data_IF_952633192982
#
_entry.id   IF_952633192982
#
_cell.length_a   1.000
_cell.length_b   1.000
_cell.length_c   1.000
_cell.angle_alpha   90.00
_cell.angle_beta   90.00
_cell.angle_gamma   90.00
#
_symmetry.space_group_name_H-M   'P 1'
#
loop_
_entity.id
_entity.type
_entity.pdbx_description
1 polymer ?
#
# COMPACT_ATOMS: atom_id res chain seq x y z
N UNK A 1 -38.83 33.50 -2.36
CA UNK A 1 -37.55 32.37 -3.02
C UNK A 1 -37.64 31.07 -3.14
N UNK A 2 -37.65 30.52 -4.34
CA UNK A 2 -37.51 28.81 -4.51
C UNK A 2 -36.63 28.37 -4.25
N UNK A 3 -36.34 27.47 -3.44
CA UNK A 3 -35.11 26.63 -3.20
C UNK A 3 -34.45 26.62 -3.90
N UNK A 4 -34.55 26.52 -4.94
CA UNK A 4 -33.52 26.36 -6.61
C UNK A 4 -32.89 27.56 -6.68
N UNK A 5 -33.64 28.76 -6.33
CA UNK A 5 -32.92 30.55 -6.53
C UNK A 5 -32.40 30.10 -5.34
N UNK A 6 -32.42 29.95 -4.10
CA UNK A 6 -31.47 29.93 -2.95
C UNK A 6 -30.21 28.71 -3.21
N UNK A 7 -30.31 27.72 -3.35
CA UNK A 7 -29.45 27.16 -4.05
C UNK A 7 -28.30 27.43 -5.25
N UNK A 8 -28.93 28.20 -5.66
CA UNK A 8 -28.11 28.34 -6.72
C UNK A 8 -27.12 30.09 -6.27
N UNK A 9 -27.22 30.66 -5.51
CA UNK A 9 -26.67 31.79 -4.45
C UNK A 9 -25.80 30.85 -3.65
N UNK A 10 -26.23 29.89 -3.10
CA UNK A 10 -24.96 29.58 -2.04
C UNK A 10 -23.64 28.61 -3.04
N UNK A 11 -24.15 28.03 -4.71
CA UNK A 11 -22.88 27.45 -5.47
C UNK A 11 -21.98 28.90 -5.82
N UNK A 12 -22.88 30.18 -6.07
CA UNK A 12 -21.98 31.28 -6.31
C UNK A 12 -20.87 31.50 -5.28
N UNK A 13 -21.58 31.64 -4.09
CA UNK A 13 -20.59 31.56 -2.78
C UNK A 13 -19.55 30.40 -2.75
N UNK A 14 -19.75 29.21 -3.34
CA UNK A 14 -18.72 28.61 -3.27
C UNK A 14 -17.46 28.61 -4.22
N UNK A 15 -17.98 29.14 -5.72
CA UNK A 15 -17.04 29.23 -6.46
C UNK A 15 -16.59 30.73 -6.74
N UNK A 16 -16.92 31.35 -5.19
CA UNK A 16 -15.85 32.50 -5.10
C UNK A 16 -15.15 31.94 -3.73
N UNK A 17 -15.69 31.58 -3.07
CA UNK A 17 -14.74 30.51 -1.96
C UNK A 17 -13.46 29.69 -2.75
N UNK A 18 -13.60 29.03 -3.84
CA UNK A 18 -12.78 28.45 -4.61
C UNK A 18 -11.81 29.05 -5.21
N UNK A 19 -12.20 30.10 -5.48
CA UNK A 19 -11.44 31.20 -6.45
C UNK A 19 -10.75 31.72 -5.41
N UNK A 20 -11.03 32.24 -4.37
CA UNK A 20 -9.87 33.13 -3.42
C UNK A 20 -9.26 32.40 -2.68
N UNK A 21 -9.65 30.91 -2.54
CA UNK A 21 -8.61 29.91 -1.59
C UNK A 21 -7.72 28.94 -3.07
N UNK A 22 -7.68 29.68 -4.07
CA UNK A 22 -6.62 28.88 -5.17
C UNK A 22 -5.90 30.57 -5.47
N UNK A 23 -4.26 29.70 -5.18
CA UNK A 23 -3.13 31.28 -5.40
C UNK A 23 -2.50 30.34 -6.28
N UNK A 24 -1.39 31.39 -6.52
CA UNK A 24 -0.39 31.18 -7.84
C UNK A 24 0.49 31.59 -7.18
N UNK A 25 1.68 30.90 -7.27
CA UNK A 25 3.40 31.33 -7.20
C UNK A 25 4.21 30.93 -8.57
N UNK A 26 5.07 32.27 -8.91
CA UNK A 26 5.74 31.62 -9.60
C UNK A 26 7.02 31.03 -9.18
N UNK A 27 7.37 29.93 -9.72
CA UNK A 27 8.54 28.79 -8.83
C UNK A 27 10.14 29.37 -9.93
N UNK A 28 9.74 29.56 -11.28
CA UNK A 28 10.83 30.16 -11.90
C UNK A 28 10.18 30.67 -13.44
N UNK A 29 11.32 30.64 -14.24
CA UNK A 29 10.85 31.30 -15.77
C UNK A 29 9.96 30.77 -16.61
N UNK A 30 9.57 29.29 -16.15
CA UNK A 30 9.00 28.46 -16.56
C UNK A 30 7.95 27.88 -15.78
N UNK A 31 7.60 27.34 -14.69
CA UNK A 31 7.02 26.83 -13.83
C UNK A 31 6.25 27.53 -13.04
N UNK A 32 4.79 27.47 -12.72
CA UNK A 32 4.25 28.36 -11.96
C UNK A 32 3.70 27.42 -11.01
N UNK A 33 3.74 27.23 -9.40
CA UNK A 33 2.80 26.49 -8.62
C UNK A 33 1.18 27.32 -8.68
N UNK A 34 0.08 26.02 -8.57
CA UNK A 34 -1.07 26.47 -7.92
C UNK A 34 -1.52 25.50 -6.87
N UNK A 35 -1.64 26.32 -5.46
CA UNK A 35 -2.07 25.72 -4.69
C UNK A 35 -3.38 25.86 -4.36
N UNK A 36 -4.19 25.06 -4.24
CA UNK A 36 -5.66 24.48 -4.27
C UNK A 36 -6.19 23.96 -2.98
N UNK A 37 -7.55 25.04 -2.75
CA UNK A 37 -8.63 24.42 -1.32
C UNK A 37 -8.71 23.07 -1.16
N UNK A 38 -7.84 21.80 -2.24
CA UNK A 38 -8.22 20.64 -1.61
C UNK A 38 -6.72 20.26 -1.01
N UNK A 39 -7.38 18.89 -0.01
CA UNK A 39 -6.88 18.61 1.07
C UNK A 39 -6.07 17.02 0.52
N UNK A 40 -4.93 16.86 0.91
CA UNK A 40 -4.89 15.41 1.22
C UNK A 40 -4.42 15.02 2.24
N UNK A 41 -4.24 13.51 2.57
CA UNK A 41 -4.44 12.87 4.00
C UNK A 41 -4.14 13.29 5.07
N UNK A 42 -3.08 14.20 4.73
CA UNK A 42 -2.29 14.91 6.15
C UNK A 42 -2.73 16.30 6.75
N UNK A 43 -3.65 16.81 5.43
CA UNK A 43 -4.48 17.99 5.69
C UNK A 43 -3.81 19.34 5.54
N UNK A 44 -3.28 18.84 4.35
CA UNK A 44 -2.37 19.73 3.11
C UNK A 44 -2.91 20.16 2.10
N UNK A 45 -2.62 21.57 1.82
CA UNK A 45 -2.99 21.58 0.69
C UNK A 45 -2.63 21.30 -0.99
N UNK A 46 -3.26 20.65 -1.47
CA UNK A 46 -2.55 19.80 -2.54
C UNK A 46 -2.19 21.20 -3.79
N UNK A 47 -0.66 20.98 -4.30
CA UNK A 47 -0.36 21.93 -5.33
C UNK A 47 -0.13 21.30 -6.38
N UNK A 48 -0.46 21.66 -7.52
CA UNK A 48 -0.11 21.47 -8.59
C UNK A 48 1.16 22.53 -9.67
N UNK A 49 1.80 21.98 -10.80
CA UNK A 49 2.65 22.78 -11.05
C UNK A 49 2.04 22.67 -12.31
N UNK A 50 2.17 23.82 -13.38
CA UNK A 50 2.08 24.26 -14.70
C UNK A 50 2.65 25.21 -15.20
N UNK A 51 3.47 24.67 -16.62
CA UNK A 51 4.07 24.73 -17.56
C UNK A 51 3.73 25.33 -19.03
N UNK A 52 4.38 26.31 -19.97
CA UNK A 52 3.55 26.57 -21.15
C UNK A 52 4.49 25.05 -22.15
N UNK A 53 3.73 24.74 -22.90
CA UNK A 53 4.05 23.74 -24.14
C UNK A 53 4.06 24.29 -25.07
N UNK A 54 4.63 23.78 -26.35
CA UNK A 54 4.70 24.50 -27.31
C UNK A 54 3.16 23.95 -28.28
N UNK A 55 2.06 23.06 -27.98
CA UNK A 55 0.63 22.74 -28.39
C UNK A 55 -0.23 22.88 -26.48
N UNK A 56 0.47 24.01 -25.37
CA UNK A 56 -0.79 24.17 -24.79
C UNK A 56 0.30 24.27 -23.47
N UNK A 57 0.01 23.81 -22.37
CA UNK A 57 0.24 23.03 -21.29
C UNK A 57 0.40 21.56 -20.58
N UNK A 58 1.29 21.70 -19.73
CA UNK A 58 1.51 20.57 -18.90
C UNK A 58 1.53 21.39 -17.19
N UNK A 59 0.43 20.01 -16.74
CA UNK A 59 -0.11 20.29 -15.05
C UNK A 59 0.92 18.95 -15.02
N UNK A 60 1.25 18.93 -13.81
CA UNK A 60 2.04 18.01 -12.92
C UNK A 60 1.76 17.89 -11.48
N UNK A 61 1.81 17.24 -10.56
CA UNK A 61 1.65 17.16 -9.13
C UNK A 61 3.20 17.11 -8.71
N UNK A 62 4.31 17.17 -9.59
CA UNK A 62 5.51 17.13 -9.24
C UNK A 62 6.35 15.84 -8.50
N UNK A 63 5.67 14.64 -8.69
CA UNK A 63 6.09 13.34 -8.01
C UNK A 63 5.52 13.43 -6.61
N UNK A 64 4.77 14.67 -6.20
CA UNK A 64 4.03 14.66 -4.43
C UNK A 64 3.48 13.20 -4.08
N UNK A 65 2.46 12.97 -5.28
CA UNK A 65 1.51 11.74 -4.76
C UNK A 65 1.98 10.40 -4.81
N UNK A 66 3.08 9.88 -5.70
CA UNK A 66 3.69 8.87 -5.72
C UNK A 66 4.53 8.90 -4.55
N UNK A 67 5.51 9.79 -4.02
CA UNK A 67 6.75 9.82 -3.21
C UNK A 67 6.36 9.85 -1.46
N UNK A 68 5.10 10.28 -1.77
CA UNK A 68 4.01 10.40 -0.45
C UNK A 68 3.94 9.32 -0.17
N UNK A 69 2.55 8.32 -0.90
CA UNK A 69 2.70 7.21 -0.95
C UNK A 69 3.68 6.02 -0.55
N UNK A 70 4.96 6.36 -1.42
CA UNK A 70 6.05 5.61 -0.83
C UNK A 70 6.71 5.94 0.36
N UNK A 71 6.72 6.90 0.82
CA UNK A 71 7.36 7.32 2.49
C UNK A 71 6.22 6.61 3.74
N UNK A 72 4.87 6.39 2.89
CA UNK A 72 3.89 6.11 3.81
C UNK A 72 3.72 4.28 4.12
N UNK A 73 4.87 3.92 3.42
CA UNK A 73 5.23 2.62 3.57
C UNK A 73 4.10 1.70 2.16
N UNK A 74 3.36 2.54 1.19
CA UNK A 74 2.55 1.90 0.17
C UNK A 74 3.71 2.11 -0.90
N UNK A 75 4.61 0.90 -1.46
CA UNK A 75 5.20 1.14 -2.54
C UNK A 75 4.41 0.53 -3.71
N UNK A 76 4.89 0.95 -5.00
CA UNK A 76 3.98 0.67 -5.79
C UNK A 76 4.79 0.12 -7.19
N UNK A 77 5.61 -1.46 -6.26
CA UNK A 77 6.59 -2.26 -7.24
C UNK A 77 5.60 -3.40 -7.62
N UNK A 78 4.28 -4.02 -7.10
CA UNK A 78 3.95 -5.21 -7.76
C UNK A 78 3.49 -5.04 -9.22
N UNK A 79 3.47 -5.92 -9.95
CA UNK A 79 2.44 -5.80 -11.40
C UNK A 79 0.98 -5.30 -10.92
N UNK A 80 0.67 -5.74 -10.05
CA UNK A 80 -1.15 -5.85 -9.99
C UNK A 80 -1.09 -4.40 -8.87
N UNK A 81 -0.31 -4.16 -8.57
CA UNK A 81 -0.26 -2.42 -7.56
C UNK A 81 -0.18 -1.16 -8.48
N UNK A 82 1.08 -1.61 -9.64
CA UNK A 82 0.90 -0.53 -10.78
C UNK A 82 -0.23 -0.62 -11.97
N UNK A 83 -0.93 -1.64 -11.89
CA UNK A 83 -1.91 -2.08 -12.53
C UNK A 83 -3.31 -1.60 -12.39
N UNK A 84 -3.47 -1.21 -10.69
CA UNK A 84 -3.81 -0.37 -9.87
C UNK A 84 -3.77 0.74 -10.32
N UNK A 85 -2.88 0.95 -9.73
CA UNK A 85 -2.39 2.99 -10.40
C UNK A 85 -2.73 2.98 -11.87
N UNK A 86 -2.53 2.54 -12.45
CA UNK A 86 -3.03 2.60 -13.81
C UNK A 86 -4.39 2.85 -14.23
N UNK A 87 -5.07 2.01 -13.44
CA UNK A 87 -6.56 1.88 -13.50
C UNK A 87 -7.05 2.70 -12.61
N UNK A 88 -6.81 3.38 -12.15
CA UNK A 88 -7.37 4.83 -11.40
C UNK A 88 -6.95 6.05 -12.55
N UNK A 89 -5.70 6.10 -12.14
CA UNK A 89 -5.39 7.19 -13.26
C UNK A 89 -5.94 7.16 -14.91
N UNK A 90 -5.92 5.76 -15.58
CA UNK A 90 -6.51 6.37 -16.73
C UNK A 90 -8.22 6.72 -16.74
N UNK A 91 -8.94 6.90 -15.59
CA UNK A 91 -10.00 6.63 -15.15
C UNK A 91 -10.30 8.78 -15.74
N UNK A 92 -9.38 9.15 -15.26
CA UNK A 92 -8.80 10.78 -15.13
C UNK A 92 -7.97 11.10 -16.26
N UNK A 93 -7.64 10.36 -17.11
CA UNK A 93 -7.26 11.12 -18.23
C UNK A 93 -5.94 11.20 -17.92
N UNK A 94 -5.21 10.84 -16.51
CA UNK A 94 -3.91 11.04 -16.34
C UNK A 94 -2.64 10.44 -16.49
N UNK A 95 -1.32 10.40 -17.07
CA UNK A 95 -0.40 9.49 -16.99
C UNK A 95 0.17 10.05 -15.91
N UNK A 96 1.24 8.84 -15.38
CA UNK A 96 2.51 8.99 -14.81
C UNK A 96 3.46 8.93 -15.94
N UNK A 97 4.21 9.52 -15.61
CA UNK A 97 5.52 9.98 -15.82
C UNK A 97 6.43 9.80 -14.94
N UNK A 98 7.45 9.04 -15.17
CA UNK A 98 8.19 7.93 -13.97
C UNK A 98 7.35 8.19 -12.77
N UNK A 99 7.75 9.05 -11.23
CA UNK A 99 6.78 9.42 -10.21
C UNK A 99 5.71 11.02 -10.13
N UNK A 100 6.09 11.12 -11.63
CA UNK A 100 5.01 12.12 -11.44
C UNK A 100 3.47 11.84 -12.15
N UNK A 101 2.50 12.40 -11.86
CA UNK A 101 0.94 12.52 -12.34
C UNK A 101 1.50 14.00 -13.28
N UNK A 102 0.78 13.50 -14.54
CA UNK A 102 1.04 14.69 -15.53
C UNK A 102 -0.54 14.81 -16.25
N UNK A 103 -0.94 15.75 -16.55
CA UNK A 103 -2.12 15.64 -17.96
C UNK A 103 -1.45 17.05 -18.89
N UNK A 104 -1.24 16.80 -20.23
CA UNK A 104 -1.46 17.32 -20.92
C UNK A 104 -3.15 18.75 -21.24
N UNK A 105 -3.22 19.74 -21.16
CA UNK A 105 -4.06 20.55 -21.68
C UNK A 105 -4.24 21.54 -22.89
N UNK A 106 -4.71 21.91 -23.61
CA UNK A 106 -4.90 23.10 -24.44
C UNK A 106 -5.75 24.22 -23.25
N UNK A 107 -5.57 25.72 -24.06
CA UNK A 107 -6.23 26.61 -23.54
C UNK A 107 -7.66 26.31 -23.03
N UNK A 108 -8.19 26.17 -23.56
CA UNK A 108 -9.79 25.62 -23.60
C UNK A 108 -10.10 24.59 -22.48
N UNK A 109 -8.98 23.28 -22.98
CA UNK A 109 -8.87 22.10 -21.59
C UNK A 109 -8.49 22.13 -20.31
N UNK A 110 -7.82 23.29 -20.15
CA UNK A 110 -7.38 23.66 -18.83
C UNK A 110 -7.35 23.52 -17.33
N UNK A 111 -9.03 23.70 -17.60
CA UNK A 111 -10.01 24.07 -16.28
C UNK A 111 -10.06 22.82 -16.14
N UNK A 112 -10.48 21.84 -16.72
CA UNK A 112 -10.78 20.26 -16.87
C UNK A 112 -9.56 19.17 -16.59
N UNK A 113 -8.32 19.74 -17.42
CA UNK A 113 -6.72 18.80 -17.08
C UNK A 113 -6.58 19.22 -15.81
N UNK A 114 -7.03 20.63 -14.97
CA UNK A 114 -6.52 21.04 -13.91
C UNK A 114 -7.50 19.74 -13.23
N UNK A 115 -9.05 19.96 -13.09
CA UNK A 115 -10.00 18.90 -11.97
C UNK A 115 -9.83 17.91 -12.58
N UNK A 116 -9.18 17.11 -13.47
CA UNK A 116 -8.48 15.84 -13.65
C UNK A 116 -7.38 15.45 -12.66
N UNK A 117 -6.28 16.28 -12.67
CA UNK A 117 -5.42 15.64 -11.89
C UNK A 117 -5.52 15.66 -10.17
N UNK A 118 -6.34 17.02 -9.85
CA UNK A 118 -6.39 17.07 -8.49
C UNK A 118 -7.29 16.01 -8.42
N UNK A 119 -8.36 15.22 -8.61
CA UNK A 119 -9.33 14.15 -9.02
C UNK A 119 -8.37 12.82 -8.47
N UNK A 120 -7.41 13.23 -9.73
CA UNK A 120 -6.56 11.45 -9.72
C UNK A 120 -5.39 11.68 -8.63
N UNK A 121 -4.97 12.41 -8.09
CA UNK A 121 -4.48 12.73 -6.56
C UNK A 121 -4.86 12.34 -5.80
N UNK A 122 -5.95 13.23 -5.39
CA UNK A 122 -6.99 12.34 -4.44
C UNK A 122 -7.02 10.92 -4.46
N UNK A 123 -7.82 10.36 -5.42
CA UNK A 123 -7.94 8.97 -5.26
C UNK A 123 -6.47 8.08 -5.50
N UNK A 124 -5.48 8.52 -5.35
CA UNK A 124 -4.48 7.79 -5.83
C UNK A 124 -4.16 7.97 -4.15
N UNK A 125 -4.21 9.03 -3.13
CA UNK A 125 -3.75 9.13 -2.34
C UNK A 125 -4.83 8.38 -1.21
N UNK A 126 -5.99 8.21 -1.31
CA UNK A 126 -6.84 7.13 -1.18
C UNK A 126 -6.67 5.57 -0.94
N UNK A 127 -5.69 5.40 -2.10
CA UNK A 127 -5.15 3.95 -2.04
C UNK A 127 -4.62 3.32 -0.97
N UNK A 128 -3.97 4.81 -0.32
CA UNK A 128 -3.40 4.57 0.82
C UNK A 128 -4.22 3.93 2.15
N UNK A 129 -5.26 4.51 2.25
CA UNK A 129 -6.54 3.73 3.19
C UNK A 129 -7.27 2.38 2.54
N UNK A 130 -7.38 2.06 1.49
CA UNK A 130 -7.74 0.88 0.96
C UNK A 130 -6.92 -0.37 1.07
N UNK A 131 -5.41 0.39 1.37
CA UNK A 131 -4.34 -0.53 1.37
C UNK A 131 -3.65 -1.12 2.96
N UNK A 132 -4.90 -0.33 3.46
CA UNK A 132 -4.26 -0.88 5.16
C UNK A 132 -4.80 -2.42 5.15
N UNK A 133 -5.85 -3.15 5.04
CA UNK A 133 -6.03 -4.75 4.30
C UNK A 133 -5.39 -5.26 3.36
N UNK A 134 -5.04 -4.28 2.30
CA UNK A 134 -4.99 -4.83 0.85
C UNK A 134 -3.31 -4.55 1.57
N UNK A 135 -2.47 -3.75 1.98
CA UNK A 135 -1.03 -3.82 2.58
C UNK A 135 -0.70 -5.12 3.28
N UNK A 136 -1.15 -5.77 4.23
CA UNK A 136 -1.39 -7.35 5.03
C UNK A 136 -1.39 -8.33 3.61
N UNK A 137 -2.54 -8.04 2.24
CA UNK A 137 -2.48 -8.72 1.53
C UNK A 137 -1.81 -8.27 0.25
N UNK A 138 -0.78 -7.41 0.20
CA UNK A 138 0.65 -7.81 -0.63
C UNK A 138 1.46 -8.39 -0.34
N UNK A 139 1.71 -7.88 0.95
CA UNK A 139 3.04 -8.76 1.77
C UNK A 139 3.13 -10.24 1.54
N UNK A 140 1.74 -10.52 1.56
CA UNK A 140 1.17 -12.11 1.53
C UNK A 140 1.22 -12.38 0.48
N UNK A 141 1.19 -11.55 -0.81
CA UNK A 141 1.43 -11.81 -2.42
C UNK A 141 2.94 -12.08 -2.61
N UNK A 142 3.52 -10.87 -2.04
CA UNK A 142 5.14 -10.73 -2.33
C UNK A 142 5.53 -12.47 -1.92
N UNK A 143 5.42 -12.55 -0.54
CA UNK A 143 5.99 -13.89 -0.30
C UNK A 143 5.02 -15.49 -0.92
N UNK A 144 3.91 -15.22 -1.48
CA UNK A 144 3.28 -16.33 -2.06
C UNK A 144 4.28 -15.99 -4.04
N UNK A 145 4.26 -14.68 -4.53
CA UNK A 145 5.13 -15.03 -5.65
C UNK A 145 6.67 -15.21 -5.39
N UNK A 146 7.36 -15.29 -3.82
CA UNK A 146 8.84 -16.06 -4.03
C UNK A 146 8.34 -17.24 -3.42
N UNK A 147 7.81 -17.98 -2.82
CA UNK A 147 7.57 -18.88 -2.83
C UNK A 147 7.51 -20.16 -4.12
N UNK A 148 6.36 -19.55 -4.98
CA UNK A 148 6.61 -20.31 -6.44
C UNK A 148 7.74 -20.09 -7.45
N UNK A 149 8.31 -18.57 -7.12
CA UNK A 149 9.82 -18.56 -7.95
C UNK A 149 10.63 -19.67 -7.14
N UNK A 150 10.67 -19.65 -5.77
CA UNK A 150 11.51 -20.63 -5.45
C UNK A 150 11.06 -22.52 -5.39
N UNK A 151 10.01 -22.28 -6.13
CA UNK A 151 9.36 -23.80 -6.38
C UNK A 151 9.04 -24.88 -4.83
N UNK A 152 8.73 -23.84 -3.74
CA UNK A 152 8.48 -24.25 -2.72
C UNK A 152 6.90 -24.69 -2.81
N UNK A 153 6.51 -25.90 -2.92
CA UNK A 153 4.53 -26.32 -2.56
C UNK A 153 4.08 -25.72 -0.85
N UNK A 154 2.81 -25.01 -1.21
CA UNK A 154 2.10 -24.70 0.01
C UNK A 154 0.84 -24.85 -0.56
N UNK A 155 0.22 -24.61 0.96
CA UNK A 155 -1.26 -24.51 0.33
C UNK A 155 -1.64 -23.28 1.39
N UNK A 156 -2.28 -21.92 0.45
CA UNK A 156 -2.76 -20.77 1.31
C UNK A 156 -3.87 -21.04 2.41
N UNK A 157 -4.17 -19.66 2.95
CA UNK A 157 -5.32 -19.65 3.90
C UNK A 157 -5.64 -20.82 4.81
N UNK A 158 -5.06 -21.43 5.17
CA UNK A 158 -5.41 -22.43 6.21
C UNK A 158 -5.91 -22.49 7.26
N UNK A 159 -7.11 -22.98 7.61
CA UNK A 159 -7.39 -22.68 9.17
C UNK A 159 -7.17 -24.38 9.87
N UNK A 160 -6.58 -24.22 11.31
CA UNK A 160 -6.73 -25.21 12.27
C UNK A 160 -7.48 -24.99 13.47
N UNK A 161 -8.41 -25.87 14.03
CA UNK A 161 -8.90 -25.48 15.21
C UNK A 161 -7.87 -25.57 16.49
N UNK A 162 -7.95 -24.82 17.35
CA UNK A 162 -6.72 -25.03 18.16
C UNK A 162 -7.63 -25.86 19.38
N UNK A 163 -6.39 -26.02 20.60
CA UNK A 163 -6.85 -26.63 22.15
C UNK A 163 -7.84 -25.57 22.20
N UNK A 164 -8.12 -24.39 22.14
CA UNK A 164 -9.00 -23.47 23.04
C UNK A 164 -10.74 -24.12 22.63
N UNK A 165 -10.67 -24.54 21.32
CA UNK A 165 -11.81 -24.75 20.30
C UNK A 165 -12.15 -23.66 19.63
N UNK A 166 -11.15 -22.32 19.69
CA UNK A 166 -11.08 -21.58 18.48
C UNK A 166 -10.27 -21.51 17.22
N UNK A 167 -10.50 -21.57 15.67
CA UNK A 167 -10.37 -21.25 14.74
C UNK A 167 -9.16 -20.57 14.10
N UNK A 168 -8.14 -20.81 13.75
CA UNK A 168 -6.92 -20.22 13.43
C UNK A 168 -6.68 -20.42 12.01
N UNK A 169 -6.57 -19.04 11.41
CA UNK A 169 -6.20 -19.07 10.44
C UNK A 169 -4.38 -18.36 9.92
N UNK A 170 -3.79 -19.59 9.09
CA UNK A 170 -2.58 -19.20 8.82
C UNK A 170 -2.64 -18.81 7.58
N UNK A 171 -1.51 -18.19 7.01
CA UNK A 171 -1.22 -17.92 5.67
C UNK A 171 -0.55 -19.09 4.63
N UNK A 172 0.28 -19.75 4.96
CA UNK A 172 0.58 -20.80 4.24
C UNK A 172 0.52 -22.00 5.13
N UNK A 173 0.60 -23.12 4.34
CA UNK A 173 1.29 -24.30 5.03
C UNK A 173 2.05 -25.11 4.44
N UNK A 174 3.56 -25.12 4.54
CA UNK A 174 3.91 -26.23 3.54
C UNK A 174 4.34 -27.47 4.04
N UNK A 175 3.61 -28.77 3.35
CA UNK A 175 3.76 -29.98 4.06
C UNK A 175 4.87 -30.34 4.51
N UNK A 176 4.71 -31.44 5.24
CA UNK A 176 5.58 -32.34 5.14
C UNK A 176 6.56 -33.14 4.18
N UNK A 177 7.77 -33.16 3.99
CA UNK A 177 8.44 -33.94 3.29
C UNK A 177 9.20 -34.90 3.41
N UNK A 178 9.78 -36.00 2.95
CA UNK A 178 10.91 -36.90 3.21
C UNK A 178 11.90 -36.31 4.71
N UNK A 179 12.21 -34.99 4.41
CA UNK A 179 13.88 -34.36 4.66
C UNK A 179 13.29 -33.06 5.68
N UNK A 180 11.94 -32.70 5.49
CA UNK A 180 11.74 -31.28 6.20
C UNK A 180 10.45 -31.92 6.98
N UNK A 181 9.39 -31.41 8.48
CA UNK A 181 8.11 -31.50 8.48
C UNK A 181 7.79 -30.94 7.83
N UNK A 182 6.09 -30.42 8.75
CA UNK A 182 5.41 -29.74 8.09
C UNK A 182 5.32 -28.31 8.96
N UNK A 183 5.92 -27.45 7.99
CA UNK A 183 5.52 -25.81 8.64
C UNK A 183 4.75 -24.98 8.27
N UNK A 184 4.35 -23.98 9.17
CA UNK A 184 3.04 -23.67 9.50
C UNK A 184 4.10 -22.20 9.05
N UNK A 185 3.31 -21.46 8.46
CA UNK A 185 3.91 -20.04 8.12
C UNK A 185 2.69 -18.49 8.09
N UNK A 186 3.12 -17.42 9.14
CA UNK A 186 2.19 -16.40 9.06
C UNK A 186 3.41 -15.16 8.54
N UNK A 187 2.62 -13.91 7.28
CA UNK A 187 3.11 -13.49 6.68
C UNK A 187 2.75 -12.01 7.56
N UNK A 188 3.81 -11.19 8.34
CA UNK A 188 3.59 -10.40 8.72
C UNK A 188 4.32 -8.66 8.49
N UNK A 189 3.90 -8.17 7.85
CA UNK A 189 4.04 -6.94 7.16
C UNK A 189 4.35 -5.78 8.02
N UNK A 190 4.05 -5.41 9.41
CA UNK A 190 4.41 -4.66 10.04
C UNK A 190 4.28 -5.32 11.52
N UNK A 191 5.50 -5.98 12.15
CA UNK A 191 6.06 -6.32 12.97
C UNK A 191 5.77 -5.40 14.01
N UNK A 192 4.99 -5.73 14.67
CA UNK A 192 4.98 -5.04 16.35
C UNK A 192 4.29 -5.90 17.66
N UNK A 193 4.65 -5.19 18.53
CA UNK A 193 4.72 -6.41 19.73
C UNK A 193 2.92 -6.69 19.38
N UNK A 194 2.16 -6.09 19.45
CA UNK A 194 0.53 -6.94 19.01
C UNK A 194 0.60 -7.88 17.96
N UNK A 195 1.10 -7.77 16.83
CA UNK A 195 1.20 -9.37 15.60
C UNK A 195 1.79 -9.96 16.35
N UNK A 196 2.91 -9.89 16.62
CA UNK A 196 4.05 -11.40 17.59
C UNK A 196 3.08 -12.15 18.52
N UNK A 197 2.28 -11.29 19.21
CA UNK A 197 1.57 -12.09 20.56
C UNK A 197 0.49 -12.39 19.97
N UNK A 198 -0.06 -11.75 18.58
CA UNK A 198 -1.21 -12.44 18.02
C UNK A 198 -1.25 -13.97 17.50
N UNK A 199 0.23 -13.46 17.04
CA UNK A 199 0.75 -14.72 16.11
C UNK A 199 1.51 -16.15 17.20
N UNK A 200 1.79 -15.84 18.27
CA UNK A 200 2.59 -16.47 19.37
C UNK A 200 0.93 -17.29 19.53
N UNK A 201 0.52 -16.63 20.41
CA UNK A 201 -0.65 -17.04 20.45
C UNK A 201 -1.48 -17.99 19.68
N UNK A 202 -1.93 -18.01 18.40
CA UNK A 202 -1.83 -18.76 17.66
C UNK A 202 -1.74 -20.24 17.30
N UNK A 203 -0.23 -19.82 17.34
CA UNK A 203 0.40 -21.31 17.01
C UNK A 203 0.87 -21.72 18.90
N UNK A 204 0.51 -21.31 19.67
CA UNK A 204 0.58 -22.07 21.17
C UNK A 204 -0.60 -23.04 21.59
N UNK A 205 -1.62 -22.59 21.08
CA UNK A 205 -3.24 -23.20 20.53
C UNK A 205 -2.95 -24.30 19.89
N UNK A 206 -2.13 -24.21 18.39
CA UNK A 206 -2.41 -25.29 17.60
C UNK A 206 -1.52 -25.78 17.64
N UNK A 207 -0.12 -25.65 17.81
CA UNK A 207 1.11 -26.89 18.11
C UNK A 207 0.69 -28.16 18.43
N UNK A 208 -0.05 -28.00 19.19
CA UNK A 208 -0.63 -29.97 19.87
C UNK A 208 -1.59 -30.49 19.59
N UNK A 209 -2.25 -29.48 18.70
CA UNK A 209 -3.04 -30.51 17.59
C UNK A 209 -2.64 -30.65 16.20
N UNK A 210 -1.02 -30.40 16.04
CA UNK A 210 -0.42 -30.48 14.81
C UNK A 210 0.65 -31.75 15.15
N UNK A 211 0.72 -32.14 13.98
CA UNK A 211 2.30 -33.19 14.22
C UNK A 211 3.32 -32.87 15.15
N UNK A 212 3.71 -33.59 16.16
CA UNK A 212 4.89 -33.03 16.50
C UNK A 212 5.72 -32.29 16.77
N UNK A 213 6.19 -32.45 15.58
CA UNK A 213 7.54 -32.09 14.99
C UNK A 213 6.72 -30.99 14.16
N UNK A 214 6.18 -30.18 13.10
CA UNK A 214 5.19 -28.96 13.10
C UNK A 214 6.51 -27.75 13.36
N UNK A 215 6.84 -27.20 12.54
CA UNK A 215 7.36 -25.79 12.79
C UNK A 215 6.46 -24.44 12.40
N UNK A 216 6.57 -23.49 13.11
CA UNK A 216 6.00 -22.30 12.81
C UNK A 216 7.33 -21.33 12.59
N UNK A 217 6.84 -20.82 11.56
CA UNK A 217 7.63 -19.60 10.67
C UNK A 217 6.95 -18.39 10.59
N UNK A 218 7.21 -17.08 10.63
CA UNK A 218 7.49 -15.49 10.37
C UNK A 218 8.51 -15.05 9.56
N UNK A 219 7.33 -14.71 8.12
CA UNK A 219 8.23 -14.17 7.57
C UNK A 219 7.62 -12.30 7.89
N UNK A 220 8.99 -11.86 8.34
CA UNK A 220 8.96 -10.35 8.57
C UNK A 220 9.30 -9.39 7.70
N UNK A 221 8.40 -8.33 7.57
CA UNK A 221 8.48 -7.26 6.39
C UNK A 221 9.84 -6.17 6.82
N UNK A 222 10.99 -6.01 6.65
CA UNK A 222 11.80 -5.61 7.13
C UNK A 222 12.29 -4.31 5.84
N UNK A 223 11.67 -3.97 5.00
CA UNK A 223 11.85 -3.16 3.86
C UNK A 223 10.94 -1.75 4.30
N UNK A 224 9.82 -1.40 5.17
CA UNK A 224 9.65 -0.39 5.51
C UNK A 224 9.95 0.22 6.34
N UNK A 225 10.57 -0.48 7.72
CA UNK A 225 10.85 -0.18 9.18
C UNK A 225 11.67 -1.26 9.34
N UNK A 226 12.77 -0.58 10.30
CA UNK A 226 13.52 -1.74 11.45
C UNK A 226 12.96 -2.50 12.00
N UNK A 227 13.02 -4.38 12.25
CA UNK A 227 12.24 -4.81 12.73
C UNK A 227 12.54 -4.74 14.78
N UNK A 228 11.84 -4.78 15.47
CA UNK A 228 11.63 -4.41 16.71
C UNK A 228 12.85 -5.63 17.44
N UNK A 229 13.74 -5.09 18.27
CA UNK A 229 14.70 -6.63 18.63
C UNK A 229 13.46 -7.18 19.82
N UNK A 230 12.79 -6.91 20.25
CA UNK A 230 11.82 -7.92 21.17
C UNK A 230 10.71 -8.49 20.95
N UNK A 231 10.47 -8.05 18.85
CA UNK A 231 9.76 -8.79 18.67
C UNK A 231 10.26 -10.50 17.95
N UNK A 232 11.68 -10.32 17.73
CA UNK A 232 12.57 -11.75 17.21
C UNK A 232 12.88 -12.20 18.29
N UNK A 233 13.18 -11.69 19.52
CA UNK A 233 13.60 -12.81 20.81
C UNK A 233 11.95 -12.97 20.87
N UNK A 234 10.89 -12.54 21.17
CA UNK A 234 9.66 -13.04 21.15
C UNK A 234 9.19 -14.37 20.57
N UNK A 235 9.57 -13.94 19.35
CA UNK A 235 9.44 -15.66 18.28
C UNK A 235 10.28 -16.95 18.89
N UNK A 236 11.59 -16.30 18.85
CA UNK A 236 12.68 -17.58 19.34
C UNK A 236 12.16 -17.98 20.81
N UNK A 237 12.09 -16.95 21.77
CA UNK A 237 11.45 -18.24 22.79
C UNK A 237 10.09 -18.57 22.70
N UNK A 238 9.51 -18.21 21.85
CA UNK A 238 8.05 -19.33 21.37
C UNK A 238 8.55 -20.42 20.80
N UNK A 239 9.83 -20.65 20.02
CA UNK A 239 10.02 -21.54 19.20
C UNK A 239 9.33 -21.68 17.55
N UNK A 240 9.23 -20.24 17.08
CA UNK A 240 8.74 -19.74 16.15
C UNK A 240 9.91 -19.36 15.16
N UNK A 241 10.49 -20.05 13.78
CA UNK A 241 11.69 -19.25 13.32
C UNK A 241 10.99 -18.18 12.76
N UNK A 242 11.74 -16.78 12.92
CA UNK A 242 11.69 -15.47 12.59
C UNK A 242 12.54 -15.56 10.89
N UNK A 243 12.07 -15.32 9.69
CA UNK A 243 12.50 -14.82 8.82
C UNK A 243 12.26 -13.52 8.35
N UNK A 244 13.48 -12.83 8.51
CA UNK A 244 13.81 -11.11 7.72
C UNK A 244 13.25 -11.60 6.22
N UNK A 245 13.09 -10.80 5.80
CA UNK A 245 12.17 -10.90 4.32
C UNK A 245 13.14 -10.32 3.52
N UNK A 246 14.30 -9.26 3.93
CA UNK A 246 15.27 -9.43 3.12
C UNK A 246 16.15 -10.33 2.95
N UNK A 247 16.31 -11.03 4.26
CA UNK A 247 17.36 -12.35 4.07
C UNK A 247 16.86 -13.56 3.60
N UNK A 248 15.13 -13.44 3.06
CA UNK A 248 14.29 -15.11 2.73
C UNK A 248 14.92 -15.78 2.13
N UNK A 249 16.09 -15.17 1.24
CA UNK A 249 16.78 -16.36 0.53
C UNK A 249 17.85 -17.39 1.07
N UNK A 250 18.05 -16.73 2.53
CA UNK A 250 18.85 -17.77 2.85
C UNK A 250 18.30 -19.17 3.73
N UNK A 251 17.00 -18.90 4.02
CA UNK A 251 15.83 -19.93 4.23
C UNK A 251 14.88 -20.97 3.66
N UNK A 252 15.63 -20.59 2.10
CA UNK A 252 14.89 -21.65 0.81
C UNK A 252 14.81 -22.69 1.42
N UNK A 253 16.25 -23.06 1.54
CA UNK A 253 16.63 -24.62 2.06
C UNK A 253 15.87 -25.07 3.07
N UNK A 254 15.11 -24.71 4.06
CA UNK A 254 14.66 -25.01 4.84
C UNK A 254 12.84 -25.14 4.84
N UNK A 255 13.13 -24.81 3.69
CA UNK A 255 11.45 -24.26 3.70
C UNK A 255 11.12 -24.93 1.95
N UNK A 256 12.19 -25.32 0.83
CA UNK A 256 12.00 -26.24 0.08
C UNK A 256 12.34 -27.65 0.58
N UNK A 257 11.77 -28.76 0.25
CA UNK A 257 12.37 -30.10 0.26
C UNK A 257 11.22 -31.05 -0.36
#
# INVERSE_FOLDING_TARGET
MSISSEIDILLDDYRHWLKDKTSLREIDATWVEITTPYLDRHNDSLQIYAKKTPTGYLLSDDSYTLHDLELSGCSLTTQKRLDLLRLTLNGFGVRRNEDALEVEATKETFAYGKHNLIQSMLAVNDLFYLAQPMVTSLFFEDVTSWLDLSDIRYTPKVKFTGVSGYDHLFDFVIPKSTKQPERIVQAINRPTRDSAEAFIYKWSDTRNVRPQNSQAFAFLNDQVQPLPAGVMDAFKNYQINPVVWSQRDQEQARLAA
#
